data_IF_683418377346
#
_entry.id   IF_683418377346
#
_cell.length_a   1.000
_cell.length_b   1.000
_cell.length_c   1.000
_cell.angle_alpha   90.00
_cell.angle_beta   90.00
_cell.angle_gamma   90.00
#
_symmetry.space_group_name_H-M   'P 1'
#
loop_
_entity.id
_entity.type
_entity.pdbx_description
1 polymer ?
#
# COMPACT_ATOMS: atom_id res chain seq x y z
N UNK A 1 -12.99 -25.53 -20.89
CA UNK A 1 -11.36 -24.87 -21.29
C UNK A 1 -10.53 -25.22 -19.87
N UNK A 2 -9.29 -26.06 -21.00
CA UNK A 2 -7.93 -26.75 -20.51
C UNK A 2 -7.60 -25.37 -19.48
N UNK A 3 -7.43 -25.77 -18.32
CA UNK A 3 -6.50 -24.46 -16.96
C UNK A 3 -4.92 -24.53 -17.62
N UNK A 4 -4.53 -23.67 -17.98
CA UNK A 4 -3.21 -23.24 -18.18
C UNK A 4 -2.66 -23.24 -16.45
N UNK A 5 -1.65 -24.14 -15.96
CA UNK A 5 -0.59 -23.91 -15.23
C UNK A 5 0.52 -22.72 -15.46
N UNK A 6 0.38 -21.97 -14.56
CA UNK A 6 1.05 -20.53 -14.30
C UNK A 6 2.40 -20.91 -12.81
N UNK A 7 3.18 -20.52 -13.35
CA UNK A 7 4.20 -21.01 -11.97
C UNK A 7 3.62 -19.83 -11.04
N UNK A 8 4.55 -20.07 -9.74
CA UNK A 8 4.41 -19.57 -8.87
C UNK A 8 4.37 -17.91 -8.99
N UNK A 9 3.15 -17.16 -8.51
CA UNK A 9 3.45 -15.77 -8.72
C UNK A 9 2.32 -15.51 -7.56
N UNK A 10 2.95 -13.83 -6.55
CA UNK A 10 1.73 -13.35 -6.54
C UNK A 10 0.85 -12.45 -6.76
N UNK A 11 1.06 -11.76 -7.94
CA UNK A 11 -0.11 -11.23 -8.76
C UNK A 11 -1.52 -11.80 -8.43
N UNK A 12 -2.00 -11.29 -7.90
CA UNK A 12 -3.24 -11.41 -7.39
C UNK A 12 -4.08 -10.41 -8.33
N UNK A 13 -5.81 -10.13 -8.92
CA UNK A 13 -6.12 -9.22 -9.45
C UNK A 13 -7.46 -9.10 -8.86
N UNK A 14 -7.81 -8.03 -8.66
CA UNK A 14 -7.64 -6.35 -9.01
C UNK A 14 -6.52 -6.10 -7.69
N UNK A 15 -5.70 -5.17 -7.87
CA UNK A 15 -4.54 -4.85 -6.87
C UNK A 15 -5.31 -3.18 -7.11
N UNK A 16 -5.53 -2.37 -5.66
CA UNK A 16 -5.56 -1.53 -5.61
C UNK A 16 -4.14 -0.22 -6.11
N UNK A 17 -4.80 0.68 -6.18
CA UNK A 17 -3.96 1.77 -6.96
C UNK A 17 -3.78 2.80 -5.73
N UNK A 18 -2.71 2.62 -4.83
CA UNK A 18 -3.03 3.46 -3.61
C UNK A 18 -1.73 4.38 -3.15
N UNK A 19 -1.61 5.65 -2.72
CA UNK A 19 -0.50 5.96 -2.03
C UNK A 19 -0.56 6.01 -0.61
N UNK A 20 0.40 5.86 0.06
CA UNK A 20 0.66 6.09 1.48
C UNK A 20 1.56 7.29 2.20
N UNK A 21 0.97 7.58 2.41
CA UNK A 21 1.35 8.87 3.12
C UNK A 21 1.73 8.70 4.66
N UNK A 22 2.92 9.01 4.57
CA UNK A 22 3.50 9.65 6.19
C UNK A 22 4.23 10.65 6.39
N UNK A 23 4.28 10.72 7.87
CA UNK A 23 5.27 11.94 8.30
C UNK A 23 5.93 11.18 9.32
N UNK A 24 7.82 11.35 9.72
CA UNK A 24 8.81 11.13 10.22
C UNK A 24 8.70 11.76 11.37
N UNK A 25 9.26 11.54 12.41
CA UNK A 25 9.26 12.20 13.62
C UNK A 25 10.42 13.47 13.67
N UNK A 26 11.03 13.80 12.61
CA UNK A 26 11.40 14.66 12.04
C UNK A 26 10.47 15.48 11.74
N UNK A 27 9.41 15.79 11.49
CA UNK A 27 8.17 16.58 10.47
C UNK A 27 8.05 16.50 9.21
N UNK A 28 9.05 15.55 8.49
CA UNK A 28 9.03 15.62 6.85
C UNK A 28 8.15 14.69 6.65
N UNK A 29 7.45 15.13 5.58
CA UNK A 29 6.75 14.45 4.97
C UNK A 29 7.10 13.65 3.79
N UNK A 30 6.79 11.82 3.67
CA UNK A 30 6.67 11.02 2.96
C UNK A 30 5.60 10.75 1.74
N UNK A 31 5.69 10.41 0.55
CA UNK A 31 4.64 9.35 -0.26
C UNK A 31 5.22 8.09 -0.93
N UNK A 32 4.35 7.09 -0.63
CA UNK A 32 4.94 6.14 -1.57
C UNK A 32 3.19 5.31 -1.90
N UNK A 33 3.69 4.77 -3.49
CA UNK A 33 2.99 3.98 -4.02
C UNK A 33 2.79 2.64 -3.38
N UNK A 34 1.49 2.20 -3.10
CA UNK A 34 1.71 0.67 -2.73
C UNK A 34 0.04 -0.17 -3.23
N UNK A 35 0.03 -1.45 -3.47
CA UNK A 35 -0.68 -2.08 -4.11
C UNK A 35 -0.93 -3.33 -2.75
N UNK A 36 -0.41 -3.59 -2.40
CA UNK A 36 -0.55 -4.31 -0.86
C UNK A 36 -1.27 -3.56 0.35
N UNK A 37 -2.39 -2.96 -0.30
CA UNK A 37 -3.30 -2.61 0.68
C UNK A 37 -4.60 -3.23 0.67
N UNK A 38 -5.59 -3.20 1.61
CA UNK A 38 -6.93 -4.05 1.94
C UNK A 38 -7.26 -4.21 3.61
N UNK A 39 -8.58 -4.08 3.24
CA UNK A 39 -9.49 -4.18 4.69
C UNK A 39 -9.37 -5.91 5.25
N UNK A 40 -8.86 -5.48 6.76
CA UNK A 40 -8.74 -6.66 7.34
C UNK A 40 -10.15 -6.86 8.15
N UNK A 41 -10.98 -5.95 9.14
CA UNK A 41 -11.93 -6.23 9.69
C UNK A 41 -13.04 -5.05 9.44
N UNK A 42 -14.00 -5.65 9.81
CA UNK A 42 -15.03 -4.33 9.52
C UNK A 42 -15.36 -3.58 11.33
N UNK A 43 -15.39 -4.56 12.21
CA UNK A 43 -14.68 -4.11 13.99
C UNK A 43 -14.09 -4.49 14.59
N UNK A 44 -13.02 -3.53 15.49
CA UNK A 44 -13.15 -2.57 15.00
C UNK A 44 -12.42 -2.97 13.17
N UNK A 45 -13.26 -1.33 12.29
CA UNK A 45 -12.27 -1.29 11.19
C UNK A 45 -11.29 -1.46 11.29
N UNK A 46 -10.67 -2.12 10.54
CA UNK A 46 -8.68 -2.55 10.64
C UNK A 46 -8.74 -2.55 8.75
N UNK A 47 -7.26 -2.13 8.76
CA UNK A 47 -6.95 -2.39 7.20
C UNK A 47 -5.12 -2.70 7.33
N UNK A 48 -4.68 -3.58 6.60
CA UNK A 48 -3.35 -3.89 6.75
C UNK A 48 -2.63 -2.98 5.04
N UNK A 49 -1.30 -2.43 5.33
CA UNK A 49 -0.36 -2.76 4.46
C UNK A 49 0.83 -3.22 4.59
N UNK A 50 1.02 -3.65 3.17
CA UNK A 50 2.55 -4.28 3.40
C UNK A 50 3.62 -3.89 2.45
N UNK A 51 4.65 -3.39 3.79
CA UNK A 51 5.82 -2.03 3.53
C UNK A 51 6.60 -3.07 3.25
N UNK A 52 8.00 -3.02 2.54
CA UNK A 52 9.30 -3.14 2.91
C UNK A 52 9.73 -2.27 3.79
N UNK A 53 10.70 -3.46 4.69
CA UNK A 53 11.28 -2.98 6.01
C UNK A 53 12.61 -1.58 5.60
N UNK A 54 13.01 -1.75 4.44
CA UNK A 54 14.22 -0.42 3.59
C UNK A 54 13.48 0.50 2.82
N UNK A 55 11.68 1.05 2.93
CA UNK A 55 11.13 1.82 3.04
C UNK A 55 11.02 3.34 3.85
N UNK A 56 11.48 4.41 3.42
CA UNK A 56 11.15 5.59 4.55
C UNK A 56 9.77 5.34 4.96
N UNK A 57 8.56 5.28 4.04
CA UNK A 57 7.26 5.19 5.16
C UNK A 57 7.35 3.71 6.34
N UNK A 58 8.14 2.64 6.16
CA UNK A 58 7.91 1.80 7.13
C UNK A 58 8.87 2.46 8.19
N UNK A 59 10.09 2.75 7.61
CA UNK A 59 10.68 3.70 9.37
C UNK A 59 9.86 4.73 9.65
N UNK A 60 9.23 5.35 9.22
CA UNK A 60 8.23 6.61 9.49
C UNK A 60 7.11 6.00 10.48
N UNK A 61 6.29 5.05 10.25
CA UNK A 61 5.38 4.28 10.34
C UNK A 61 5.60 3.78 11.86
N UNK A 62 6.72 2.69 11.44
CA UNK A 62 7.29 2.25 13.17
C UNK A 62 7.70 3.40 14.18
N UNK A 63 7.89 4.61 13.57
CA UNK A 63 8.34 5.43 14.67
C UNK A 63 7.40 6.52 15.29
N UNK A 64 6.30 6.34 14.15
CA UNK A 64 5.63 7.28 14.90
C UNK A 64 4.10 6.62 15.29
N UNK A 65 3.56 5.77 14.60
CA UNK A 65 2.20 4.58 14.65
C UNK A 65 1.48 5.14 13.72
N UNK A 66 1.72 6.77 13.02
CA UNK A 66 0.74 6.78 12.09
C UNK A 66 1.19 6.28 10.58
N UNK A 67 -0.15 6.36 9.71
CA UNK A 67 -0.18 6.70 8.38
C UNK A 67 -1.70 6.80 7.62
N UNK A 68 -1.64 7.46 6.73
CA UNK A 68 -2.74 7.94 5.61
C UNK A 68 -3.00 7.01 4.46
N UNK A 69 -3.64 5.87 3.73
CA UNK A 69 -3.83 5.76 2.68
C UNK A 69 -4.56 5.92 1.98
N UNK A 70 -4.69 6.95 0.70
CA UNK A 70 -5.18 8.05 -0.31
C UNK A 70 -5.45 6.86 -1.47
N UNK A 71 -6.98 6.67 -2.30
CA UNK A 71 -6.80 6.03 -2.97
C UNK A 71 -6.78 7.13 -4.49
N UNK A 72 -6.01 6.12 -5.36
CA UNK A 72 -5.74 7.77 -6.67
C UNK A 72 -6.66 7.29 -7.59
N UNK A 73 -7.25 8.31 -8.16
CA UNK A 73 -8.33 8.46 -9.07
C UNK A 73 -7.27 8.41 -10.89
N UNK A 74 -8.38 7.53 -11.30
CA UNK A 74 -7.89 7.55 -12.48
C UNK A 74 -6.88 8.60 -13.32
N UNK A 75 -7.10 9.97 -13.62
CA UNK A 75 -6.91 10.74 -14.00
C UNK A 75 -5.33 11.20 -13.19
N UNK A 76 -4.82 10.73 -11.96
CA UNK A 76 -3.79 11.08 -11.81
C UNK A 76 -2.58 9.76 -11.87
N UNK A 77 -3.26 8.68 -12.73
CA UNK A 77 -1.76 7.50 -13.28
C UNK A 77 -1.09 8.05 -14.47
N UNK A 78 -0.30 8.29 -14.54
CA UNK A 78 0.98 8.57 -16.06
C UNK A 78 1.60 7.15 -15.88
N UNK A 79 1.45 7.23 -17.63
CA UNK A 79 2.19 5.86 -18.04
C UNK A 79 3.44 5.33 -16.98
N UNK A 80 3.75 4.12 -17.16
CA UNK A 80 4.53 3.33 -16.35
C UNK A 80 5.46 3.19 -17.54
#
# INVERSE_FOLDING_TARGET
MQKRQLGSCVTFFPQPTTLVSTIGSDGQGNIMTASWAGIVSKTPPTMAVSLNKGRKSYQNIHETGDFVVNMVPAPLAVEA
#
